data_IF_523232206557
#
_entry.id   IF_523232206557
#
_cell.length_a   1.000
_cell.length_b   1.000
_cell.length_c   1.000
_cell.angle_alpha   90.00
_cell.angle_beta   90.00
_cell.angle_gamma   90.00
#
_symmetry.space_group_name_H-M   'P 1'
#
loop_
_entity.id
_entity.type
_entity.pdbx_description
1 polymer ?
#
# COMPACT_ATOMS: atom_id res chain seq x y z
N UNK A 1 13.87 -17.23 -6.86
CA UNK A 1 12.83 -16.46 -5.70
C UNK A 1 11.92 -16.03 -6.64
N UNK A 2 10.62 -16.37 -6.17
CA UNK A 2 9.24 -15.44 -5.98
C UNK A 2 8.84 -14.41 -5.52
N UNK A 3 8.65 -13.12 -6.22
CA UNK A 3 8.24 -11.81 -6.01
C UNK A 3 6.82 -11.66 -6.02
N UNK A 4 5.84 -10.69 -5.34
CA UNK A 4 4.62 -10.45 -5.13
C UNK A 4 4.67 -9.57 -5.36
N UNK A 5 3.93 -8.33 -6.02
CA UNK A 5 3.57 -7.20 -6.15
C UNK A 5 2.12 -7.17 -6.27
N UNK A 6 1.80 -6.32 -5.45
CA UNK A 6 0.33 -6.83 -5.21
C UNK A 6 -0.38 -4.86 -5.57
N UNK A 7 -1.43 -5.09 -5.67
CA UNK A 7 -2.56 -3.82 -6.03
C UNK A 7 -3.62 -3.27 -4.93
N UNK A 8 -3.08 -3.41 -3.35
CA UNK A 8 -3.54 -2.61 -2.61
C UNK A 8 -3.57 -1.42 -2.35
N UNK A 9 -4.26 -0.96 -2.89
CA UNK A 9 -4.58 0.49 -2.87
C UNK A 9 -6.23 0.87 -3.83
N UNK A 10 -6.83 1.92 -3.09
CA UNK A 10 -7.97 2.59 -3.70
C UNK A 10 -7.87 3.28 -4.82
N UNK A 11 -8.87 3.77 -5.74
CA UNK A 11 -9.23 4.21 -7.15
C UNK A 11 -8.29 5.76 -7.02
N UNK A 12 -8.13 6.58 -6.43
CA UNK A 12 -7.75 7.76 -6.29
C UNK A 12 -6.77 8.44 -6.14
N UNK A 13 -5.33 7.70 -5.26
CA UNK A 13 -4.37 7.52 -5.37
C UNK A 13 -3.37 6.51 -5.45
N UNK A 14 -2.73 5.39 -6.30
CA UNK A 14 -2.19 4.28 -6.09
C UNK A 14 -1.30 3.93 -4.85
N UNK A 15 -0.46 5.26 -4.54
CA UNK A 15 -0.07 5.25 -3.69
C UNK A 15 -0.10 5.44 -2.10
N UNK A 16 -1.25 5.95 -2.01
CA UNK A 16 -1.61 6.06 -0.69
C UNK A 16 -2.19 5.21 0.07
N UNK A 17 -2.18 5.34 1.56
CA UNK A 17 -2.47 4.97 2.53
C UNK A 17 -4.17 4.41 2.28
N UNK A 18 -4.54 3.38 2.02
CA UNK A 18 -6.34 3.09 2.03
C UNK A 18 -6.86 2.33 3.56
N UNK A 19 -5.91 2.96 4.62
CA UNK A 19 -6.39 2.06 5.76
C UNK A 19 -7.10 2.92 6.29
N UNK A 20 -8.28 1.96 6.90
CA UNK A 20 -9.86 2.61 7.49
C UNK A 20 -10.28 2.58 8.78
N UNK A 21 -10.99 3.17 9.68
CA UNK A 21 -11.12 2.41 11.34
C UNK A 21 -12.01 1.72 11.02
N UNK A 22 -12.04 0.24 12.40
CA UNK A 22 -12.66 -0.53 12.50
C UNK A 22 -14.26 -0.70 12.39
N UNK A 23 -14.79 0.78 12.47
CA UNK A 23 -16.38 0.35 11.89
C UNK A 23 -16.67 1.34 10.97
N UNK A 24 -15.38 1.56 9.66
CA UNK A 24 -15.99 1.66 8.64
C UNK A 24 -15.84 0.67 7.96
N UNK A 25 -16.99 -0.09 7.38
CA UNK A 25 -17.23 -1.13 6.31
C UNK A 25 -16.00 -0.73 5.02
N UNK A 26 -14.96 -1.46 4.40
CA UNK A 26 -14.09 -1.54 3.31
C UNK A 26 -14.98 -1.59 2.26
N UNK A 27 -15.37 -1.41 0.91
CA UNK A 27 -16.20 -1.23 0.27
C UNK A 27 -16.01 -2.05 -0.73
N UNK A 28 -14.48 -2.96 -0.20
CA UNK A 28 -13.92 -4.14 -1.44
C UNK A 28 -13.60 -5.06 -0.43
N UNK A 29 -13.83 -6.44 -1.04
CA UNK A 29 -13.13 -7.62 -0.16
C UNK A 29 -11.85 -7.49 0.16
N UNK A 30 -10.81 -7.83 1.32
CA UNK A 30 -9.84 -7.39 1.22
C UNK A 30 -8.61 -8.46 1.17
N UNK A 31 -9.63 -9.79 0.95
CA UNK A 31 -8.68 -10.96 0.34
C UNK A 31 -8.95 -11.02 -0.85
N UNK A 32 -8.19 -11.24 -1.82
CA UNK A 32 -7.66 -11.45 -3.34
C UNK A 32 -6.66 -12.29 -3.63
N UNK A 33 -6.48 -12.17 -4.98
CA UNK A 33 -5.71 -13.66 -5.10
C UNK A 33 -4.41 -13.64 -4.81
N UNK A 34 -3.93 -12.50 -4.49
CA UNK A 34 -2.03 -12.09 -4.33
C UNK A 34 -1.93 -13.15 -2.60
N UNK A 35 -3.05 -12.59 -1.62
CA UNK A 35 -3.34 -13.46 -0.34
C UNK A 35 -3.27 -14.99 -0.74
N UNK A 36 -3.43 -14.99 -1.77
CA UNK A 36 -4.12 -16.54 -2.03
C UNK A 36 -2.99 -17.43 -2.57
N UNK A 37 -2.56 -16.38 -3.48
CA UNK A 37 -1.41 -17.37 -3.99
C UNK A 37 -0.12 -17.21 -2.94
N UNK A 38 0.26 -16.38 -2.39
CA UNK A 38 1.23 -16.59 -1.30
C UNK A 38 1.15 -17.85 -0.08
N UNK A 39 -0.36 -17.53 -0.20
CA UNK A 39 -0.90 -18.21 1.34
C UNK A 39 -0.48 -19.84 0.61
N UNK A 40 -0.57 -20.11 -0.63
CA UNK A 40 -0.25 -21.49 -1.31
C UNK A 40 1.09 -22.04 -1.52
N UNK A 41 2.21 -20.40 -1.42
CA UNK A 41 3.64 -20.81 -1.38
C UNK A 41 4.20 -20.63 0.13
N UNK A 42 3.78 -20.04 1.16
CA UNK A 42 3.70 -20.41 2.35
C UNK A 42 3.44 -21.67 2.79
N UNK A 43 2.16 -22.35 2.87
CA UNK A 43 2.01 -23.69 3.30
C UNK A 43 2.85 -24.77 2.30
N UNK A 44 3.17 -24.70 1.24
CA UNK A 44 4.14 -25.79 0.12
C UNK A 44 5.64 -25.30 0.62
N UNK A 45 5.89 -24.55 1.83
CA UNK A 45 7.35 -23.93 2.12
C UNK A 45 8.46 -23.50 0.89
N UNK A 46 7.31 -22.71 0.25
CA UNK A 46 8.41 -22.20 -1.18
C UNK A 46 8.41 -20.64 -0.87
N UNK A 47 9.97 -20.07 -1.21
CA UNK A 47 10.43 -19.36 -0.77
C UNK A 47 9.82 -18.20 -1.55
N UNK A 48 9.34 -17.28 -1.08
CA UNK A 48 8.69 -15.75 -2.26
C UNK A 48 9.08 -14.23 -0.86
N UNK A 49 9.27 -13.59 -1.90
CA UNK A 49 9.15 -11.93 -1.02
C UNK A 49 8.05 -11.03 -1.43
N UNK A 50 7.16 -10.37 -0.61
CA UNK A 50 6.76 -9.09 -1.33
C UNK A 50 7.08 -7.93 -1.78
N UNK A 51 6.60 -7.28 -2.57
CA UNK A 51 7.30 -6.00 -2.85
C UNK A 51 6.14 -4.71 -2.58
N UNK A 52 5.85 -4.37 -1.54
CA UNK A 52 5.24 -3.24 -1.62
C UNK A 52 5.35 -1.79 -2.30
N UNK A 53 4.78 -0.90 -2.57
CA UNK A 53 5.01 0.05 -3.66
C UNK A 53 4.50 1.00 -3.22
N UNK A 54 2.93 0.64 -2.50
CA UNK A 54 2.41 2.14 -2.18
C UNK A 54 2.64 2.09 -0.47
N UNK A 55 2.25 3.47 -0.03
CA UNK A 55 2.40 4.03 1.69
C UNK A 55 1.02 2.93 2.21
N UNK A 56 1.91 1.65 2.77
CA UNK A 56 1.10 1.02 3.33
C UNK A 56 1.84 0.63 5.05
N UNK A 57 1.25 1.80 6.00
CA UNK A 57 1.72 2.03 7.28
C UNK A 57 1.30 0.53 8.47
N UNK A 58 0.11 -0.11 8.05
CA UNK A 58 -0.10 -1.22 8.87
C UNK A 58 -0.34 -2.53 8.00
N UNK A 59 1.37 -2.67 6.98
CA UNK A 59 1.13 -3.82 6.57
C UNK A 59 1.69 -5.04 7.45
N UNK A 60 2.02 -5.43 8.57
CA UNK A 60 1.82 -6.17 9.31
C UNK A 60 1.27 -6.70 10.01
N UNK A 61 -0.14 -5.68 10.43
CA UNK A 61 -1.08 -5.95 10.74
C UNK A 61 -2.25 -6.65 9.57
N UNK A 62 -2.26 -6.28 8.53
CA UNK A 62 -2.73 -6.79 7.56
C UNK A 62 -2.37 -7.77 7.01
N UNK A 63 -0.99 -8.24 6.76
CA UNK A 63 -0.62 -9.66 6.73
C UNK A 63 -1.22 -10.47 7.97
N UNK A 64 -0.87 -10.22 8.94
CA UNK A 64 -1.39 -10.99 10.20
C UNK A 64 -2.62 -11.44 10.02
N UNK A 65 -3.61 -10.48 9.91
CA UNK A 65 -4.52 -11.05 9.31
C UNK A 65 -5.67 -11.99 8.40
N UNK A 66 -4.29 -12.11 7.77
CA UNK A 66 -4.23 -13.33 6.27
C UNK A 66 -3.50 -14.17 6.70
N UNK A 67 -3.11 -14.40 7.85
CA UNK A 67 -1.91 -16.02 8.25
C UNK A 67 -0.91 -15.80 7.66
N UNK A 68 -0.35 -14.46 7.30
CA UNK A 68 0.62 -14.03 5.85
C UNK A 68 1.82 -13.34 6.71
N UNK A 69 1.74 -13.23 8.39
CA UNK A 69 2.86 -12.38 9.32
C UNK A 69 4.26 -12.60 8.76
N UNK A 70 4.93 -13.70 8.74
CA UNK A 70 6.19 -14.21 8.18
C UNK A 70 6.25 -13.44 6.95
N UNK A 71 5.60 -13.19 6.25
CA UNK A 71 6.11 -13.23 4.62
C UNK A 71 7.04 -11.34 4.84
N UNK A 72 8.06 -12.34 4.42
CA UNK A 72 9.14 -11.19 4.34
C UNK A 72 8.94 -10.19 2.85
N UNK A 73 9.13 -8.65 3.40
CA UNK A 73 8.78 -7.63 2.23
C UNK A 73 9.69 -6.58 2.38
N UNK A 74 9.58 -6.13 0.85
CA UNK A 74 11.01 -4.89 0.83
C UNK A 74 9.44 -3.54 0.56
N UNK A 75 9.56 -2.61 1.23
CA UNK A 75 8.59 -1.70 0.98
C UNK A 75 9.43 -0.34 0.63
N UNK A 76 9.20 0.18 -0.60
CA UNK A 76 9.75 1.38 -1.12
C UNK A 76 9.14 2.63 -0.17
N UNK A 77 8.18 2.53 0.91
CA UNK A 77 8.09 3.79 1.45
C UNK A 77 9.16 3.50 3.11
N UNK A 78 9.23 2.03 3.06
CA UNK A 78 10.30 1.99 4.34
C UNK A 78 11.89 2.14 3.54
N UNK A 79 12.12 2.20 2.58
CA UNK A 79 12.96 2.38 2.25
C UNK A 79 13.52 4.67 2.19
N UNK A 80 12.13 5.12 1.48
CA UNK A 80 12.11 6.08 1.58
C UNK A 80 12.02 7.03 3.34
N UNK A 81 11.77 6.28 4.01
CA UNK A 81 11.53 6.78 5.55
C UNK A 81 12.62 6.02 6.42
N UNK A 82 13.14 5.09 5.78
CA UNK A 82 14.80 4.86 6.96
C UNK A 82 13.71 3.77 8.07
N UNK A 83 12.63 3.25 7.49
CA UNK A 83 12.28 1.77 8.74
C UNK A 83 12.55 0.90 8.54
N UNK A 84 13.01 0.27 9.63
CA UNK A 84 14.03 -0.99 9.99
C UNK A 84 12.12 -1.80 10.42
N UNK A 85 12.94 -3.41 9.67
CA UNK A 85 11.53 -4.25 10.21
C UNK A 85 11.75 -4.50 11.69
N UNK A 86 10.13 -4.71 12.09
CA UNK A 86 10.34 -5.14 13.54
C UNK A 86 8.64 -5.54 13.91
N UNK A 87 8.62 -6.29 15.03
CA UNK A 87 7.09 -6.45 15.30
C UNK A 87 6.77 -5.53 15.77
N UNK A 88 5.07 -5.42 14.82
CA UNK A 88 4.06 -4.51 15.69
C UNK A 88 4.29 -4.11 16.80
N UNK A 89 3.67 -2.51 16.96
CA UNK A 89 3.80 -2.21 18.69
C UNK A 89 2.69 -0.45 18.62
N UNK A 90 1.94 -1.19 19.58
CA UNK A 90 0.60 -0.29 19.35
C UNK A 90 1.53 1.15 20.21
N UNK A 91 0.89 2.09 20.09
CA UNK A 91 1.29 3.66 20.30
C UNK A 91 0.57 3.60 21.51
N UNK A 92 1.03 3.78 22.80
CA UNK A 92 0.07 4.06 24.11
C UNK A 92 0.23 5.75 23.68
N UNK A 93 -1.11 6.29 23.22
CA UNK A 93 -1.48 7.42 23.22
C UNK A 93 -1.24 8.23 24.74
N UNK A 94 -1.39 7.86 25.70
CA UNK A 94 -1.26 8.29 26.96
C UNK A 94 0.31 8.77 27.13
N UNK A 95 0.97 8.35 26.56
CA UNK A 95 2.78 8.23 26.80
C UNK A 95 2.85 10.14 25.47
N UNK A 96 2.41 10.40 24.75
CA UNK A 96 2.45 11.48 24.19
C UNK A 96 2.52 13.03 24.90
N UNK A 97 2.87 13.37 24.66
CA UNK A 97 3.31 15.08 25.26
C UNK A 97 1.20 15.73 24.59
N UNK A 98 0.77 15.72 25.27
CA UNK A 98 -0.66 16.19 25.60
C UNK A 98 -0.28 17.62 26.69
N UNK A 99 -0.88 18.49 26.72
CA UNK A 99 -1.64 19.63 27.82
C UNK A 99 -2.02 19.13 28.86
N UNK A 100 -1.30 19.35 30.05
CA UNK A 100 -1.60 19.15 30.96
C UNK A 100 -2.89 19.09 31.55
N UNK A 101 -4.06 19.85 31.18
CA UNK A 101 -5.57 19.85 31.00
C UNK A 101 -6.43 18.96 29.94
N UNK A 102 -5.43 17.72 29.84
CA UNK A 102 -5.93 17.27 28.49
C UNK A 102 -7.34 16.09 29.00
N UNK A 103 -8.40 16.48 28.45
CA UNK A 103 -9.25 15.14 28.60
C UNK A 103 -9.50 14.59 27.81
N UNK A 104 -9.39 13.06 28.22
CA UNK A 104 -9.83 11.98 27.42
C UNK A 104 -11.11 11.45 27.37
N UNK A 105 -11.98 11.50 26.31
CA UNK A 105 -13.52 11.23 26.22
C UNK A 105 -13.89 9.91 25.35
N UNK A 106 -14.25 9.06 25.67
CA UNK A 106 -13.78 7.25 25.24
C UNK A 106 -15.28 7.69 24.34
N UNK A 107 -15.64 7.77 23.37
CA UNK A 107 -16.98 7.31 22.48
C UNK A 107 -16.53 5.33 21.59
N UNK A 108 -17.60 4.97 21.55
CA UNK A 108 -18.11 3.73 20.68
C UNK A 108 -17.30 3.38 19.03
N UNK A 109 -16.83 4.56 18.99
CA UNK A 109 -15.95 4.67 17.26
C UNK A 109 -14.39 5.16 17.31
N UNK A 110 -14.44 5.86 18.53
CA UNK A 110 -13.09 6.58 18.19
C UNK A 110 -12.64 7.56 20.11
N UNK A 111 -11.57 7.68 20.31
CA UNK A 111 -10.99 8.71 21.53
C UNK A 111 -10.97 9.59 20.96
N UNK A 112 -11.86 10.69 21.61
CA UNK A 112 -11.20 12.27 21.81
C UNK A 112 -10.62 12.71 23.03
N UNK A 113 -9.81 13.50 22.70
CA UNK A 113 -8.80 14.42 23.23
C UNK A 113 -8.95 15.88 23.52
N UNK A 114 -9.60 16.22 24.44
CA UNK A 114 -10.28 17.63 24.22
C UNK A 114 -8.54 18.09 25.00
N UNK A 115 -8.31 19.44 24.58
CA UNK A 115 -6.85 20.18 24.37
C UNK A 115 -6.75 21.42 25.03
N UNK A 116 -8.31 21.96 24.79
CA UNK A 116 -8.72 23.31 24.88
C UNK A 116 -10.49 23.77 24.54
N UNK A 117 -10.42 24.60 24.89
CA UNK A 117 -12.07 25.13 24.51
C UNK A 117 -12.46 25.05 22.82
N UNK A 118 -11.00 25.36 22.21
CA UNK A 118 -11.24 25.65 21.06
C UNK A 118 -10.44 24.19 20.11
N UNK A 119 -9.87 23.46 20.79
CA UNK A 119 -8.98 22.19 19.99
C UNK A 119 -9.12 20.88 20.54
N UNK A 120 -9.54 19.57 19.78
CA UNK A 120 -9.08 18.77 20.09
C UNK A 120 -8.80 17.86 19.16
N UNK A 121 -7.99 16.54 19.66
CA UNK A 121 -7.44 15.57 18.57
C UNK A 121 -8.37 14.38 18.94
N UNK A 122 -9.00 14.00 17.90
CA UNK A 122 -9.59 12.15 17.59
C UNK A 122 -8.33 10.92 17.16
N UNK A 123 -8.36 10.59 17.97
CA UNK A 123 -7.81 9.16 17.95
C UNK A 123 -8.24 7.89 16.83
N UNK A 124 -8.04 7.48 15.36
CA UNK A 124 -8.79 6.33 15.10
C UNK A 124 -8.47 5.01 15.47
N UNK A 125 -8.68 3.82 15.85
CA UNK A 125 -8.14 2.68 15.58
C UNK A 125 -8.83 1.57 14.39
N UNK A 126 -7.58 0.80 14.71
CA UNK A 126 -7.96 -0.43 13.26
C UNK A 126 -8.66 -1.14 14.16
N UNK A 127 -8.83 -2.27 13.28
CA UNK A 127 -9.71 -3.94 13.45
C UNK A 127 -9.04 -4.36 14.88
N UNK A 128 -7.59 -4.19 15.02
CA UNK A 128 -6.94 -5.20 16.08
C UNK A 128 -6.58 -4.23 17.01
N UNK A 129 -7.37 -3.15 16.92
CA UNK A 129 -6.92 -1.84 18.07
C UNK A 129 -5.40 -1.11 18.05
N UNK A 130 -4.64 -0.89 16.83
CA UNK A 130 -3.87 0.10 17.14
C UNK A 130 -4.10 1.12 16.68
N UNK A 131 -3.57 2.14 16.99
CA UNK A 131 -3.58 3.65 16.48
C UNK A 131 -3.41 3.57 15.08
N UNK A 132 -4.24 3.77 13.98
CA UNK A 132 -3.73 4.32 12.64
C UNK A 132 -3.93 6.00 12.43
N UNK A 133 -4.56 6.64 12.54
CA UNK A 133 -3.95 8.03 12.89
C UNK A 133 -4.94 8.95 13.78
N UNK A 134 -4.60 10.46 13.78
CA UNK A 134 -4.65 11.25 14.95
C UNK A 134 -4.89 12.31 14.17
N UNK A 135 -6.22 12.96 14.16
CA UNK A 135 -6.66 14.20 13.58
C UNK A 135 -6.75 15.17 14.59
N UNK A 136 -6.04 16.09 14.26
CA UNK A 136 -6.34 17.61 15.57
C UNK A 136 -7.10 18.32 14.41
N UNK A 137 -7.90 19.25 15.47
CA UNK A 137 -9.20 19.66 15.02
C UNK A 137 -8.96 21.17 16.15
N UNK A 138 -8.96 21.93 15.24
CA UNK A 138 -9.34 23.68 16.07
C UNK A 138 -10.08 24.43 15.10
N UNK A 139 -11.63 24.85 16.36
CA UNK A 139 -12.72 25.41 15.98
C UNK A 139 -13.40 24.75 15.44
N UNK A 140 -13.49 23.43 15.35
CA UNK A 140 -13.98 21.96 14.32
C UNK A 140 -13.72 21.81 12.96
N UNK A 141 -12.68 22.62 12.77
CA UNK A 141 -11.55 22.61 11.36
C UNK A 141 -10.95 21.07 11.49
N UNK A 142 -10.31 20.80 10.95
CA UNK A 142 -9.60 19.86 10.71
C UNK A 142 -8.38 20.52 9.93
N UNK A 143 -6.98 20.46 11.09
CA UNK A 143 -6.32 21.20 10.82
C UNK A 143 -5.10 20.01 10.17
N UNK A 144 -4.85 18.64 11.13
CA UNK A 144 -3.84 17.49 10.50
C UNK A 144 -4.17 16.86 10.81
N UNK A 145 -3.37 15.46 9.97
CA UNK A 145 -4.03 14.32 10.31
C UNK A 145 -2.39 13.38 10.59
N UNK A 146 -2.21 12.92 11.77
CA UNK A 146 -0.80 12.16 11.75
C UNK A 146 -1.09 10.85 11.45
N UNK A 147 -0.52 9.91 10.53
CA UNK A 147 -0.59 8.85 10.07
C UNK A 147 0.20 7.93 10.99
N UNK A 148 -0.07 6.96 11.02
CA UNK A 148 0.78 6.09 12.63
C UNK A 148 1.02 4.83 11.77
N UNK A 149 2.42 4.55 12.00
CA UNK A 149 2.62 3.02 11.03
C UNK A 149 2.60 1.63 12.28
N UNK A 150 2.02 0.96 11.76
CA UNK A 150 2.11 -0.35 13.31
C UNK A 150 3.04 -0.65 13.86
N UNK A 151 4.28 -0.48 13.45
CA UNK A 151 5.51 -0.24 14.64
C UNK A 151 5.53 0.77 15.32
N UNK A 152 4.85 1.82 15.41
CA UNK A 152 4.18 2.36 16.60
C UNK A 152 5.47 4.00 16.38
N UNK A 153 5.56 4.07 14.74
CA UNK A 153 6.48 5.65 14.33
C UNK A 153 5.28 6.54 13.78
N UNK A 154 5.50 7.68 13.68
CA UNK A 154 4.70 8.83 12.77
C UNK A 154 5.70 8.77 11.69
N UNK A 155 4.25 8.50 10.69
CA UNK A 155 4.80 7.78 9.00
C UNK A 155 4.80 9.09 8.59
N UNK A 156 3.74 9.68 8.44
CA UNK A 156 3.01 10.84 7.79
C UNK A 156 2.49 12.00 8.47
N UNK A 157 2.40 13.24 8.29
CA UNK A 157 2.08 14.16 8.40
C UNK A 157 0.79 14.88 7.11
N UNK A 158 -0.54 14.61 7.18
CA UNK A 158 -1.44 15.28 6.22
C UNK A 158 -1.89 17.00 6.62
N UNK A 159 -1.57 17.75 6.13
CA UNK A 159 -2.35 19.08 6.24
C UNK A 159 -3.48 19.37 5.25
N UNK A 160 -4.20 20.36 5.82
CA UNK A 160 -6.18 20.23 5.14
C UNK A 160 -5.61 21.86 5.45
N UNK A 161 -6.63 22.55 4.32
CA UNK A 161 -7.12 23.90 4.07
C UNK A 161 -7.99 24.25 4.59
N UNK A 162 -8.66 25.98 4.36
CA UNK A 162 -9.75 26.09 5.54
C UNK A 162 -10.81 25.79 4.63
N UNK A 163 -11.12 25.30 3.86
CA UNK A 163 -12.12 24.10 2.88
C UNK A 163 -12.37 23.06 3.41
N UNK A 164 -11.01 22.21 4.66
CA UNK A 164 -11.21 21.17 4.70
C UNK A 164 -10.69 19.49 3.89
N UNK A 165 -10.40 19.98 2.43
CA UNK A 165 -9.55 19.90 1.42
C UNK A 165 -7.66 19.55 2.15
N UNK A 166 -6.79 17.92 1.63
CA UNK A 166 -6.11 17.73 2.05
C UNK A 166 -4.55 18.78 0.62
N UNK A 167 -4.17 19.62 1.46
CA UNK A 167 -3.28 20.63 0.58
C UNK A 167 -2.03 19.68 0.62
N UNK A 168 -1.22 18.99 1.52
CA UNK A 168 -0.09 18.52 1.36
C UNK A 168 0.24 17.53 2.27
N UNK A 169 1.58 16.61 2.24
CA UNK A 169 1.61 15.72 3.34
C UNK A 169 3.28 15.70 3.38
N UNK A 170 3.80 15.33 4.46
CA UNK A 170 5.03 15.25 4.77
C UNK A 170 4.87 13.71 5.01
N UNK A 171 6.26 13.05 4.33
CA UNK A 171 6.60 11.87 4.81
C UNK A 171 7.39 12.03 6.19
N UNK A 172 8.12 10.95 7.19
CA UNK A 172 8.72 11.27 7.80
C UNK A 172 10.10 10.19 8.13
N UNK A 173 10.95 10.40 8.65
CA UNK A 173 11.90 9.13 9.00
C UNK A 173 11.50 8.82 10.23
N UNK A 174 11.97 7.62 10.54
CA UNK A 174 12.31 7.32 12.38
C UNK A 174 12.25 8.29 13.19
N UNK A 175 13.22 9.24 12.80
CA UNK A 175 13.61 10.08 13.85
C UNK A 175 12.30 11.41 13.92
N UNK A 176 11.48 11.19 13.17
CA UNK A 176 10.58 12.39 12.89
C UNK A 176 11.02 13.79 11.93
N UNK A 177 11.99 13.43 11.27
CA UNK A 177 12.61 14.78 10.57
C UNK A 177 12.33 14.45 9.11
N UNK A 178 11.39 15.52 8.28
CA UNK A 178 10.68 15.30 6.77
C UNK A 178 11.67 14.70 5.69
N UNK A 179 11.33 13.86 5.52
CA UNK A 179 12.01 13.05 3.92
C UNK A 179 11.67 13.84 2.74
N UNK A 180 10.22 13.47 2.91
CA UNK A 180 9.50 14.07 1.37
C UNK A 180 8.33 14.72 1.54
N UNK A 181 8.12 15.59 0.59
CA UNK A 181 6.63 16.85 1.08
C UNK A 181 6.09 16.71 -0.45
N UNK A 182 4.85 16.01 -0.14
CA UNK A 182 4.01 15.92 -1.26
C UNK A 182 3.03 16.80 -1.24
N UNK A 183 2.99 17.69 -2.41
CA UNK A 183 1.88 18.88 -2.71
C UNK A 183 0.81 18.15 -3.64
N UNK A 184 -0.67 17.81 -2.74
CA UNK A 184 -1.81 17.61 -3.19
C UNK A 184 -2.63 18.54 -4.88
N UNK A 185 -1.99 19.53 -4.38
CA UNK A 185 -2.77 20.86 -5.45
C UNK A 185 -2.02 20.40 -6.71
N UNK A 186 -1.30 20.45 -7.11
CA UNK A 186 -0.25 19.87 -8.12
C UNK A 186 0.61 18.91 -8.38
N UNK A 187 0.45 18.10 -7.42
CA UNK A 187 1.21 16.24 -7.64
C UNK A 187 2.24 16.60 -7.25
N UNK A 188 3.43 17.46 -6.94
CA UNK A 188 4.99 17.19 -7.05
C UNK A 188 5.47 16.64 -5.99
N UNK A 189 6.34 16.09 -6.02
CA UNK A 189 7.21 15.46 -4.65
C UNK A 189 8.50 16.17 -4.57
N UNK A 190 8.50 16.81 -3.52
CA UNK A 190 10.27 17.69 -3.09
C UNK A 190 10.84 16.51 -1.77
N UNK A 191 12.33 16.71 -2.36
CA UNK A 191 13.15 16.04 -1.26
C UNK A 191 13.34 17.13 -0.36
N UNK A 192 13.46 16.59 0.79
CA UNK A 192 13.92 17.71 1.75
C UNK A 192 15.83 17.65 1.55
N UNK A 193 16.63 18.84 2.03
CA UNK A 193 17.44 18.87 1.60
C UNK A 193 18.64 18.52 2.17
N UNK A 194 18.64 17.73 3.33
CA UNK A 194 19.17 16.86 3.87
C UNK A 194 19.59 15.73 3.16
N UNK A 195 18.41 15.11 2.78
CA UNK A 195 18.19 13.75 1.88
C UNK A 195 18.59 14.06 0.54
N UNK A 196 18.71 14.87 -0.27
CA UNK A 196 18.72 15.06 -1.54
C UNK A 196 19.82 13.69 -1.73
N UNK A 197 21.43 13.88 -1.44
CA UNK A 197 22.13 13.09 -1.57
C UNK A 197 22.00 11.46 -1.83
N UNK A 198 20.79 10.74 -1.31
CA UNK A 198 20.09 9.68 -1.61
C UNK A 198 19.03 9.46 -2.55
N UNK A 199 18.76 10.46 -3.47
CA UNK A 199 17.75 10.37 -4.51
C UNK A 199 18.40 11.33 -5.60
N UNK A 200 17.95 10.71 -7.13
CA UNK A 200 18.38 11.31 -8.47
C UNK A 200 17.96 12.74 -8.56
N UNK A 201 16.51 12.87 -8.14
CA UNK A 201 15.93 14.46 -8.56
C UNK A 201 15.70 14.92 -6.98
N UNK A 202 15.83 16.37 -6.89
CA UNK A 202 15.57 17.08 -5.61
C UNK A 202 13.55 17.07 -5.78
N UNK A 203 13.17 17.22 -6.77
CA UNK A 203 11.83 17.20 -7.35
C UNK A 203 11.09 16.22 -8.57
N UNK A 204 10.01 15.92 -8.35
CA UNK A 204 9.54 14.74 -8.95
C UNK A 204 8.00 15.31 -9.33
N UNK A 205 7.42 15.08 -10.71
CA UNK A 205 6.24 15.68 -11.30
C UNK A 205 5.10 15.24 -10.13
N UNK A 206 5.75 13.37 -10.00
CA UNK A 206 4.85 13.03 -9.26
C UNK A 206 4.96 11.85 -8.14
N UNK A 207 4.55 11.43 -7.29
CA UNK A 207 4.89 10.30 -6.16
C UNK A 207 5.25 8.83 -7.26
N UNK A 208 4.75 8.76 -8.14
CA UNK A 208 4.67 7.50 -8.84
C UNK A 208 6.09 7.86 -9.55
N UNK A 209 6.86 8.95 -10.33
CA UNK A 209 8.06 8.89 -10.66
C UNK A 209 9.27 8.39 -9.28
N UNK A 210 8.99 9.06 -8.15
CA UNK A 210 10.07 8.64 -7.68
C UNK A 210 9.85 7.09 -6.95
N UNK A 211 8.61 6.50 -7.13
CA UNK A 211 8.31 5.07 -6.44
C UNK A 211 9.20 4.30 -7.65
N UNK A 212 9.02 5.00 -8.80
CA UNK A 212 9.83 4.25 -9.90
C UNK A 212 11.35 3.92 -10.29
N UNK A 213 11.67 5.21 -9.31
CA UNK A 213 13.30 5.27 -9.14
C UNK A 213 13.41 4.47 -7.85
N UNK A 214 12.93 4.14 -6.76
CA UNK A 214 13.27 3.45 -6.05
C UNK A 214 12.88 1.77 -6.38
N UNK A 215 11.74 1.64 -6.83
CA UNK A 215 11.53 0.23 -7.49
C UNK A 215 12.85 -0.01 -8.44
N UNK A 216 13.46 0.73 -9.79
CA UNK A 216 14.68 0.50 -10.65
C UNK A 216 16.06 -0.08 -9.48
N UNK A 217 16.13 0.96 -8.86
CA UNK A 217 17.27 0.47 -8.04
C UNK A 217 17.31 -0.97 -7.59
N UNK A 218 16.22 -1.28 -6.45
CA UNK A 218 15.42 -2.48 -5.80
C UNK A 218 15.53 -3.34 -6.93
N UNK A 219 14.82 -3.74 -7.67
CA UNK A 219 15.23 -4.62 -9.00
C UNK A 219 16.82 -4.79 -9.48
N UNK A 220 17.33 -3.57 -9.28
CA UNK A 220 18.64 -3.65 -10.16
C UNK A 220 20.02 -4.21 -9.23
N UNK A 221 19.34 -4.62 -7.81
CA UNK A 221 19.36 -5.27 -6.66
C UNK A 221 19.79 -7.10 -6.42
N UNK A 222 18.33 -7.08 -6.62
CA UNK A 222 17.48 -8.15 -5.74
C UNK A 222 17.15 -9.23 -6.93
N UNK A 223 16.84 -9.04 -7.98
CA UNK A 223 16.44 -9.33 -8.96
C UNK A 223 17.18 -9.92 -9.71
N UNK A 224 17.43 -11.58 -10.08
CA UNK A 224 17.98 -12.18 -10.75
C UNK A 224 17.16 -12.98 -11.96
N UNK A 225 18.02 -13.53 -12.83
CA UNK A 225 17.56 -14.34 -14.34
C UNK A 225 16.79 -15.61 -14.18
N UNK A 226 16.75 -16.10 -12.89
CA UNK A 226 16.14 -17.43 -12.38
C UNK A 226 15.30 -17.10 -11.27
N UNK A 227 15.13 -16.07 -11.33
CA UNK A 227 13.46 -15.43 -10.32
C UNK A 227 12.60 -15.03 -11.16
N UNK A 228 11.20 -14.79 -10.88
CA UNK A 228 9.84 -14.70 -11.07
C UNK A 228 9.35 -13.77 -10.25
N UNK A 229 8.30 -12.63 -10.79
CA UNK A 229 7.77 -11.95 -10.49
C UNK A 229 5.96 -11.92 -10.38
N UNK A 230 5.40 -11.30 -10.36
CA UNK A 230 4.02 -12.38 -9.81
C UNK A 230 3.14 -10.78 -9.62
N UNK A 231 2.55 -10.05 -10.80
CA UNK A 231 2.28 -8.62 -10.39
C UNK A 231 0.50 -8.39 -10.64
N UNK A 232 -0.29 -8.33 -9.59
CA UNK A 232 -1.63 -8.01 -9.48
C UNK A 232 -1.75 -7.02 -10.60
N UNK A 233 -2.72 -7.31 -11.84
CA UNK A 233 -2.60 -6.67 -12.95
C UNK A 233 -3.64 -5.35 -12.20
N UNK A 234 -2.56 -3.78 -12.77
CA UNK A 234 -3.28 -2.65 -12.73
C UNK A 234 -2.67 -1.71 -13.81
N UNK A 235 -3.22 -0.91 -14.43
CA UNK A 235 -2.86 -0.08 -15.19
C UNK A 235 -1.73 1.17 -14.72
N UNK A 236 -1.88 1.29 -13.59
CA UNK A 236 -1.45 2.67 -12.67
C UNK A 236 -0.06 2.33 -12.49
N UNK A 237 0.83 0.65 -11.87
CA UNK A 237 1.80 0.33 -11.85
C UNK A 237 2.23 -0.56 -12.94
N UNK A 238 1.31 -1.28 -13.96
CA UNK A 238 1.75 -2.60 -14.68
C UNK A 238 3.19 -1.48 -15.85
N UNK A 239 2.86 -0.55 -16.25
CA UNK A 239 4.11 -0.21 -17.29
C UNK A 239 5.03 0.49 -16.91
N UNK A 240 5.18 0.94 -15.06
CA UNK A 240 6.30 0.78 -14.73
C UNK A 240 7.31 -0.61 -14.54
N UNK A 241 6.48 -1.38 -14.07
CA UNK A 241 6.90 -2.73 -14.22
C UNK A 241 7.39 -3.42 -15.32
N UNK A 242 6.76 -3.31 -16.29
CA UNK A 242 7.18 -3.69 -17.64
C UNK A 242 8.22 -3.26 -18.40
N UNK A 243 8.51 -1.47 -17.49
CA UNK A 243 9.80 -1.07 -18.41
C UNK A 243 10.95 -1.51 -17.51
N UNK A 244 10.87 -2.05 -16.61
CA UNK A 244 12.44 -2.55 -15.50
C UNK A 244 12.10 -4.05 -15.42
N UNK A 245 11.18 -4.74 -15.77
CA UNK A 245 11.49 -6.06 -15.62
C UNK A 245 11.09 -7.01 -16.98
N UNK A 246 12.32 -7.78 -17.35
CA UNK A 246 12.06 -8.21 -18.76
C UNK A 246 10.54 -9.50 -18.73
N UNK A 247 9.69 -9.63 -19.70
CA UNK A 247 8.51 -10.17 -19.82
C UNK A 247 8.65 -11.97 -19.41
N UNK A 248 9.80 -12.20 -19.92
CA UNK A 248 10.21 -13.99 -19.49
C UNK A 248 10.29 -13.96 -17.90
N UNK A 249 10.30 -13.24 -17.00
CA UNK A 249 10.57 -12.85 -15.47
C UNK A 249 8.50 -12.80 -14.69
N UNK A 250 7.90 -12.59 -16.09
CA UNK A 250 6.28 -11.62 -15.39
C UNK A 250 5.56 -12.86 -15.46
N UNK A 251 4.53 -12.64 -14.41
CA UNK A 251 2.86 -13.11 -14.70
C UNK A 251 2.49 -11.47 -13.69
N UNK A 252 1.27 -11.39 -14.79
CA UNK A 252 0.03 -10.63 -14.60
C UNK A 252 -0.83 -11.35 -13.91
N UNK A 253 -1.18 -11.07 -12.55
CA UNK A 253 -2.72 -11.68 -12.20
C UNK A 253 -4.03 -11.13 -12.39
N UNK A 254 -4.48 -11.38 -13.02
CA UNK A 254 -6.01 -10.75 -13.24
C UNK A 254 -7.00 -11.38 -12.45
N UNK A 255 -7.93 -10.41 -11.19
CA UNK A 255 -8.67 -11.03 -10.34
C UNK A 255 -10.08 -10.42 -10.61
N UNK A 256 -11.02 -11.16 -10.72
CA UNK A 256 -12.13 -11.00 -10.96
C UNK A 256 -12.81 -9.37 -9.95
N UNK A 257 -12.63 -9.65 -8.84
CA UNK A 257 -12.93 -7.84 -7.81
C UNK A 257 -12.20 -7.04 -8.13
N UNK A 258 -11.36 -7.08 -8.80
CA UNK A 258 -10.00 -6.11 -9.33
C UNK A 258 -10.50 -5.75 -10.68
N UNK A 259 -10.60 -6.48 -11.46
CA UNK A 259 -10.44 -6.46 -12.95
C UNK A 259 -11.77 -6.80 -13.47
N UNK A 260 -12.61 -6.29 -13.05
CA UNK A 260 -14.23 -6.87 -13.21
C UNK A 260 -14.30 -6.51 -14.76
N UNK A 261 -13.89 -5.47 -15.65
CA UNK A 261 -13.44 -5.88 -16.73
C UNK A 261 -12.31 -5.49 -17.08
N UNK A 262 -11.39 -5.71 -18.54
CA UNK A 262 -10.07 -5.46 -18.72
C UNK A 262 -10.32 -4.38 -20.01
N UNK A 263 -10.02 -2.94 -19.34
CA UNK A 263 -9.93 -2.05 -20.62
C UNK A 263 -8.62 -1.80 -21.38
N UNK A 264 -8.81 -1.59 -22.78
CA UNK A 264 -7.58 -1.51 -23.53
C UNK A 264 -6.43 -1.12 -22.90
N UNK A 265 -6.36 0.21 -22.16
CA UNK A 265 -5.10 0.56 -21.56
C UNK A 265 -4.96 -0.27 -19.98
N UNK A 266 -5.92 -0.89 -19.38
CA UNK A 266 -4.51 -1.74 -18.87
C UNK A 266 -4.27 -3.10 -19.66
N UNK A 267 -5.07 -3.17 -20.55
CA UNK A 267 -4.23 -4.67 -21.04
C UNK A 267 -3.01 -4.41 -21.94
N UNK A 268 -3.01 -2.92 -22.71
CA UNK A 268 -2.09 -2.38 -23.49
C UNK A 268 -1.05 -1.84 -22.41
N UNK A 269 -0.79 -1.75 -20.66
CA UNK A 269 0.27 -1.29 -20.12
C UNK A 269 0.84 -2.73 -19.44
N UNK A 270 0.46 -3.86 -19.81
CA UNK A 270 1.36 -5.34 -19.21
C UNK A 270 2.28 -5.57 -20.81
N UNK A 271 3.38 -6.22 -20.15
CA UNK A 271 4.50 -6.52 -21.16
C UNK A 271 4.04 -7.21 -22.11
N UNK A 272 4.68 -7.31 -23.86
CA UNK A 272 4.23 -8.56 -24.27
C UNK A 272 5.11 -9.79 -23.84
N UNK A 273 4.53 -11.14 -24.32
CA UNK A 273 5.06 -12.12 -23.74
C UNK A 273 4.97 -12.72 -22.25
N UNK A 274 4.57 -11.60 -21.69
CA UNK A 274 4.71 -12.37 -20.11
C UNK A 274 3.36 -13.41 -19.58
N UNK A 275 3.68 -14.12 -18.70
CA UNK A 275 2.49 -14.65 -18.40
C UNK A 275 1.08 -14.13 -17.87
N UNK A 276 0.26 -14.64 -18.10
CA UNK A 276 -1.10 -14.73 -17.71
C UNK A 276 -1.80 -15.41 -16.70
N UNK A 277 -2.69 -15.17 -15.30
CA UNK A 277 -3.20 -15.65 -14.39
C UNK A 277 -4.42 -14.79 -14.39
N UNK A 278 -5.35 -15.89 -14.68
CA UNK A 278 -7.05 -15.53 -14.51
C UNK A 278 -7.60 -15.93 -13.37
N UNK A 279 -8.56 -16.00 -12.75
CA UNK A 279 -8.98 -16.65 -11.81
C UNK A 279 -10.64 -17.33 -12.07
N UNK A 280 -11.13 -16.61 -13.05
CA UNK A 280 -12.66 -16.52 -13.97
C UNK A 280 -13.01 -16.86 -15.13
N UNK A 281 -13.71 -17.80 -15.85
CA UNK A 281 -14.28 -17.47 -17.22
C UNK A 281 -14.08 -16.82 -17.82
N UNK A 282 -14.51 -15.45 -17.33
CA UNK A 282 -14.90 -14.25 -18.13
C UNK A 282 -14.00 -13.87 -18.48
N UNK A 283 -13.39 -13.35 -17.46
CA UNK A 283 -11.17 -12.87 -17.37
C UNK A 283 -10.87 -13.51 -18.59
N UNK A 284 -10.33 -14.59 -18.87
CA UNK A 284 -10.23 -15.53 -19.60
C UNK A 284 -10.58 -14.60 -20.90
N UNK A 285 -11.91 -14.81 -21.47
CA UNK A 285 -12.30 -14.51 -22.85
C UNK A 285 -12.23 -12.88 -22.86
N UNK A 286 -12.13 -12.23 -22.05
CA UNK A 286 -11.76 -11.39 -22.34
C UNK A 286 -10.29 -10.64 -22.29
N UNK A 287 -9.48 -11.07 -22.08
CA UNK A 287 -7.75 -10.88 -22.45
C UNK A 287 -7.94 -12.15 -23.77
N UNK A 288 -8.56 -13.05 -23.69
CA UNK A 288 -8.47 -13.65 -25.29
C UNK A 288 -9.00 -12.39 -26.82
N UNK A 289 -10.14 -11.71 -25.94
CA UNK A 289 -10.60 -10.69 -27.46
C UNK A 289 -9.42 -10.33 -27.26
N UNK A 290 -8.79 -9.55 -26.42
CA UNK A 290 -7.84 -8.21 -26.14
C UNK A 290 -6.93 -8.79 -26.86
N UNK A 291 -5.93 -10.46 -26.74
CA UNK A 291 -5.02 -11.23 -27.72
C UNK A 291 -5.41 -10.49 -29.24
N UNK A 292 -6.38 -11.44 -29.17
CA UNK A 292 -6.91 -11.50 -31.09
C UNK A 292 -6.54 -9.76 -31.70
N UNK A 293 -7.71 -8.65 -30.82
CA UNK A 293 -7.09 -7.40 -31.56
C UNK A 293 -5.96 -6.65 -31.07
N UNK A 294 -4.91 -7.15 -30.37
CA UNK A 294 -3.72 -6.59 -30.23
C UNK A 294 -2.42 -7.34 -30.94
N UNK A 295 -2.99 -8.50 -31.48
CA UNK A 295 -2.04 -9.50 -32.20
C UNK A 295 -1.09 -10.03 -30.92
N UNK A 296 -1.12 -10.66 -30.03
CA UNK A 296 -0.35 -10.63 -28.84
C UNK A 296 -0.69 -12.02 -28.60
N UNK A 297 0.45 -12.72 -28.17
CA UNK A 297 0.28 -14.44 -28.00
C UNK A 297 0.75 -14.71 -26.46
N UNK A 298 0.17 -13.74 -25.38
CA UNK A 298 0.40 -14.58 -23.97
C UNK A 298 -0.26 -16.07 -23.36
N UNK A 299 1.27 -16.38 -22.35
CA UNK A 299 0.40 -18.10 -22.24
C UNK A 299 -0.21 -17.36 -20.79
N UNK A 300 -1.45 -18.07 -21.01
CA UNK A 300 -2.29 -18.21 -19.67
C UNK A 300 -2.46 -19.15 -19.15
N UNK A 301 -2.86 -19.39 -17.99
CA UNK A 301 -3.05 -20.43 -16.85
C UNK A 301 -4.39 -19.81 -15.83
N UNK A 302 -5.66 -20.20 -15.72
CA UNK A 302 -7.12 -20.10 -15.04
C UNK A 302 -6.30 -21.20 -13.11
N UNK A 303 -6.28 -20.20 -12.36
CA UNK A 303 -6.25 -20.22 -10.96
C UNK A 303 -7.27 -19.62 -10.26
N UNK A 304 -8.34 -20.56 -9.55
CA UNK A 304 -9.12 -19.72 -9.09
C UNK A 304 -8.84 -19.76 -7.16
N UNK A 305 -8.42 -18.45 -6.72
CA UNK A 305 -8.30 -18.05 -5.63
C UNK A 305 -8.89 -18.79 -4.20
N UNK A 306 -8.77 -19.27 -3.56
CA UNK A 306 -9.30 -19.69 -2.31
C UNK A 306 -8.49 -19.33 -0.87
N UNK A 307 -9.17 -19.07 -0.06
CA UNK A 307 -8.74 -18.42 1.15
C UNK A 307 -8.52 -19.81 1.92
N UNK A 308 -7.54 -20.24 2.14
CA UNK A 308 -6.60 -21.66 2.85
C UNK A 308 -6.52 -21.34 4.67
N UNK A 309 -7.57 -20.05 4.81
CA UNK A 309 -7.77 -20.32 6.40
C UNK A 309 -9.02 -21.33 6.51
N UNK A 310 -8.40 -21.95 7.65
CA UNK A 310 -9.58 -22.82 8.05
C UNK A 310 -10.41 -21.78 9.00
N UNK A 311 -11.53 -21.85 9.07
CA UNK A 311 -12.97 -21.26 9.57
C UNK A 311 -12.53 -22.38 11.04
N UNK A 312 -12.36 -21.41 12.16
CA UNK A 312 -12.54 -22.07 13.35
C UNK A 312 -13.90 -22.47 13.89
N UNK A 313 -15.08 -22.60 13.03
CA UNK A 313 -16.38 -22.80 13.54
C UNK A 313 -16.63 -24.55 12.38
N UNK A 314 -15.88 -24.88 11.75
CA UNK A 314 -16.16 -26.28 11.46
C UNK A 314 -15.54 -27.28 12.36
N UNK A 315 -15.97 -27.53 13.16
CA UNK A 315 -16.32 -28.69 14.25
C UNK A 315 -17.57 -29.98 14.21
#
# INVERSE_FOLDING_TARGET
MKYFIPAWYDDQRWWQDTTVPYYQTQNKTEFDDMISLMGMHLENNLDYQLIVLNHAPNIRTFLHRYDLYETKYWSVFDEIQGFSHHAPQAINYHHLKWPDDVEFVYTPYLLKCVTSEQTYTNIYFSQEGYSIWFEEFERDQLQRRYIFDDRGYLSAIRYFDDQGEASYQEYLTINGDCVLYENFKNGRVTVSKRYQHHYQQIEYNNMAQLIEEKFQAMIAQQIHEDDHVIVASDARHNRQIANHIPAKLLSYSFFKNRNETVSDEEYQSIVKNAHLIVDSVQLERDLISHQEKYQRENTMIRITPFETRQSPNIK
#
